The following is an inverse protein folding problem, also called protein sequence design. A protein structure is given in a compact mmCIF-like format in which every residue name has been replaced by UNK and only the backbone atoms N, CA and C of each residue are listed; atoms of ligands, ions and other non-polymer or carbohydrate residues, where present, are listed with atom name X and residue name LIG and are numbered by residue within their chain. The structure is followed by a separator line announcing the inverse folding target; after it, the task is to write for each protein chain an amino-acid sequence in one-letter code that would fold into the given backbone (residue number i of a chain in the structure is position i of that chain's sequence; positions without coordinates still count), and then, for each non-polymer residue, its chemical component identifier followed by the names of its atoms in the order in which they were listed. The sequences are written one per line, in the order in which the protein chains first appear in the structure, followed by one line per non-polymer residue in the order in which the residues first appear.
data_IF_806673602060
#
_entry.id   IF_806673602060
#
_cell.length_a   1.000
_cell.length_b   1.000
_cell.length_c   1.000
_cell.angle_alpha   90.00
_cell.angle_beta   90.00
_cell.angle_gamma   90.00
#
_symmetry.space_group_name_H-M   'P 1'
#
loop_
_entity.id
_entity.type
_entity.pdbx_description
1 polymer ?
#
# COMPACT_ATOMS: atom_id res chain seq x y z
N UNK A 1 11.99 6.68 9.40
CA UNK A 1 13.37 5.53 8.65
C UNK A 1 13.65 5.89 7.54
N UNK A 2 14.46 5.29 7.06
CA UNK A 2 15.34 5.27 5.70
C UNK A 2 15.14 3.77 4.71
N UNK A 3 14.72 4.10 3.71
CA UNK A 3 14.38 2.79 2.61
C UNK A 3 15.69 2.60 2.39
N UNK A 4 16.04 1.41 1.08
CA UNK A 4 16.83 0.72 1.11
C UNK A 4 16.91 -0.72 0.36
N UNK A 5 17.81 -1.60 0.97
CA UNK A 5 17.69 -2.54 1.03
C UNK A 5 17.93 -3.31 1.88
N UNK A 6 17.09 -4.42 2.62
CA UNK A 6 17.70 -5.85 3.59
C UNK A 6 16.89 -5.97 4.71
N UNK A 7 15.69 -4.65 5.40
CA UNK A 7 15.30 -4.51 6.13
C UNK A 7 14.72 -6.25 6.46
N UNK A 8 13.92 -6.93 5.64
CA UNK A 8 13.57 -8.33 5.78
C UNK A 8 14.78 -9.34 6.34
N UNK A 9 15.96 -8.95 6.86
CA UNK A 9 16.84 -9.70 7.05
C UNK A 9 16.79 -9.21 8.75
N UNK A 10 16.27 -8.44 9.10
CA UNK A 10 15.68 -7.34 10.65
C UNK A 10 14.59 -8.54 11.33
N UNK A 11 13.68 -8.91 10.38
CA UNK A 11 12.33 -9.18 11.13
C UNK A 11 12.76 -10.41 12.16
N UNK A 12 13.27 -11.09 12.02
CA UNK A 12 13.73 -12.38 13.17
C UNK A 12 14.28 -12.01 14.20
N UNK A 13 14.93 -10.55 14.53
CA UNK A 13 15.70 -10.12 15.14
C UNK A 13 14.39 -8.87 15.96
N UNK A 14 13.26 -8.79 15.62
CA UNK A 14 12.61 -7.96 16.26
C UNK A 14 11.83 -8.37 17.40
N UNK A 15 11.58 -8.17 18.42
CA UNK A 15 10.70 -8.67 19.46
C UNK A 15 9.44 -7.54 19.24
N UNK A 16 8.12 -8.74 18.51
CA UNK A 16 6.84 -8.41 18.86
C UNK A 16 5.78 -7.98 20.23
N UNK A 17 6.41 -8.83 20.84
CA UNK A 17 5.41 -8.60 21.80
C UNK A 17 5.99 -6.91 23.14
N UNK A 18 7.44 -7.04 22.54
CA UNK A 18 7.89 -5.10 22.87
C UNK A 18 7.15 -4.56 22.00
N UNK A 19 7.03 -4.47 20.48
CA UNK A 19 6.30 -3.88 19.79
C UNK A 19 5.03 -3.42 19.95
N UNK A 20 3.61 -4.62 20.48
CA UNK A 20 3.06 -4.49 21.16
C UNK A 20 2.07 -3.72 22.38
N UNK A 21 3.17 -3.86 23.42
CA UNK A 21 3.35 -3.41 24.62
C UNK A 21 3.68 -1.94 24.61
N UNK A 22 4.36 -1.49 23.35
CA UNK A 22 4.77 -0.20 23.29
C UNK A 22 4.79 0.28 22.14
N UNK A 23 3.51 0.69 21.56
CA UNK A 23 3.03 0.68 20.20
C UNK A 23 4.04 2.19 19.95
N UNK A 24 4.12 2.27 18.84
CA UNK A 24 4.76 4.04 18.15
C UNK A 24 4.47 3.66 16.87
N UNK A 25 3.92 4.67 15.99
CA UNK A 25 4.02 5.10 14.67
C UNK A 25 5.65 5.18 14.10
N UNK A 26 5.31 3.93 13.72
CA UNK A 26 6.73 3.35 12.50
C UNK A 26 5.99 4.18 11.26
N UNK A 27 7.15 4.89 10.29
CA UNK A 27 6.36 5.66 9.22
C UNK A 27 7.96 5.73 8.15
N UNK A 28 7.58 5.17 7.18
CA UNK A 28 8.18 5.58 5.91
C UNK A 28 7.67 4.37 4.49
N UNK A 29 8.25 3.88 3.76
CA UNK A 29 7.75 2.91 2.29
C UNK A 29 9.36 2.46 1.78
N UNK A 30 8.85 2.16 0.52
CA UNK A 30 9.96 0.87 -0.15
C UNK A 30 10.30 -0.06 0.83
N UNK A 31 11.56 -0.19 0.84
CA UNK A 31 11.66 -1.55 1.78
C UNK A 31 11.38 -1.25 3.08
N UNK A 32 10.74 -0.27 3.86
CA UNK A 32 10.71 0.11 5.21
C UNK A 32 8.93 -0.86 5.08
N UNK A 33 8.23 -0.38 3.78
CA UNK A 33 7.05 -2.01 3.41
C UNK A 33 7.20 -2.89 4.36
N UNK A 34 8.67 -3.53 4.36
CA UNK A 34 8.53 -4.93 5.21
C UNK A 34 8.48 -4.63 6.96
N UNK A 35 9.12 -3.61 7.55
CA UNK A 35 8.84 -3.26 9.17
C UNK A 35 7.20 -2.43 8.92
N UNK A 36 6.90 -2.35 8.50
CA UNK A 36 5.70 -1.47 8.12
C UNK A 36 4.35 -2.86 8.63
N UNK A 37 4.70 -4.00 7.64
CA UNK A 37 4.31 -5.10 7.23
C UNK A 37 4.09 -6.25 8.94
N UNK A 38 5.43 -5.70 9.14
CA UNK A 38 5.76 -6.58 10.55
C UNK A 38 4.83 -6.26 11.67
N UNK A 39 5.01 -4.72 11.78
CA UNK A 39 3.87 -4.37 12.53
C UNK A 39 2.68 -4.68 12.34
N UNK A 40 1.69 -4.66 11.63
CA UNK A 40 0.40 -4.91 11.00
C UNK A 40 0.25 -6.18 11.73
N UNK A 41 1.10 -7.04 10.84
CA UNK A 41 0.99 -8.40 11.18
C UNK A 41 0.72 -8.80 13.22
N UNK A 42 1.06 -7.86 13.65
CA UNK A 42 1.45 -8.40 15.39
C UNK A 42 0.34 -6.57 15.76
N UNK A 43 -0.43 -6.70 14.72
CA UNK A 43 -1.92 -5.62 15.29
C UNK A 43 -1.03 -4.52 15.47
N UNK A 44 -0.03 -4.01 14.94
CA UNK A 44 0.01 -2.51 15.83
C UNK A 44 0.06 -1.72 13.92
N UNK A 45 -0.49 -0.75 14.37
CA UNK A 45 -0.73 0.12 12.86
C UNK A 45 0.81 1.11 12.74
N UNK A 46 0.65 1.07 11.15
CA UNK A 46 2.17 1.79 10.74
C UNK A 46 1.67 2.52 9.98
N UNK A 47 2.70 3.74 9.28
CA UNK A 47 2.12 4.66 7.82
C UNK A 47 3.02 4.19 6.65
N UNK A 48 2.37 3.73 6.12
CA UNK A 48 3.40 4.50 4.80
C UNK A 48 3.16 5.53 4.65
N UNK A 49 4.32 6.87 3.63
CA UNK A 49 4.32 7.83 4.24
C UNK A 49 6.21 8.39 4.16
N UNK A 50 5.98 9.76 3.48
CA UNK A 50 7.24 10.82 4.10
C UNK A 50 8.20 10.22 4.72
N UNK A 51 9.50 9.62 4.06
CA UNK A 51 10.97 9.46 5.13
C UNK A 51 11.49 10.75 5.91
N UNK A 52 12.37 10.58 7.01
CA UNK A 52 12.92 12.20 7.20
C UNK A 52 14.09 12.70 6.33
N UNK A 53 14.36 11.52 5.63
CA UNK A 53 15.17 12.04 4.20
C UNK A 53 14.38 13.21 3.52
N UNK A 54 12.92 12.86 3.14
CA UNK A 54 12.38 13.83 2.18
C UNK A 54 12.03 15.32 3.24
N UNK A 55 11.46 15.21 4.13
CA UNK A 55 11.11 15.82 5.32
C UNK A 55 12.44 17.38 5.25
N UNK A 56 13.75 17.01 5.32
CA UNK A 56 14.61 17.06 5.25
C UNK A 56 14.80 18.14 3.92
N UNK A 57 14.70 17.81 3.07
CA UNK A 57 14.54 18.20 1.83
C UNK A 57 13.96 19.29 1.26
N UNK A 58 12.46 18.88 1.67
CA UNK A 58 11.15 19.86 1.80
C UNK A 58 10.93 20.59 2.80
N UNK A 59 11.84 20.66 3.78
CA UNK A 59 11.47 21.51 4.83
C UNK A 59 9.75 21.10 5.93
N UNK A 60 9.55 20.36 5.32
CA UNK A 60 7.71 19.34 6.34
C UNK A 60 6.85 20.88 5.27
N UNK A 61 7.45 21.27 4.08
CA UNK A 61 6.50 22.05 3.14
C UNK A 61 6.00 21.53 2.14
N UNK A 62 6.23 19.87 1.51
CA UNK A 62 5.17 19.72 0.49
C UNK A 62 3.87 19.00 1.21
N UNK A 63 3.44 18.39 -0.15
CA UNK A 63 1.65 18.31 0.12
C UNK A 63 1.82 16.81 1.04
N UNK A 64 2.63 16.14 0.89
CA UNK A 64 2.92 14.99 1.72
C UNK A 64 3.10 15.15 2.91
N UNK A 65 3.89 16.08 3.28
CA UNK A 65 3.98 16.34 4.59
C UNK A 65 3.25 17.18 4.97
N UNK A 66 2.76 18.17 4.75
CA UNK A 66 0.97 18.57 5.16
C UNK A 66 0.40 17.06 5.75
N UNK A 67 0.12 16.73 4.68
CA UNK A 67 -0.53 15.22 5.23
C UNK A 67 -0.34 14.22 6.12
N UNK A 68 1.07 13.99 5.85
CA UNK A 68 1.25 13.43 6.62
C UNK A 68 1.37 13.93 8.17
N UNK A 69 1.48 15.11 8.43
CA UNK A 69 0.91 15.97 9.71
C UNK A 69 -0.25 15.67 10.02
N UNK A 70 -1.09 16.15 8.99
CA UNK A 70 -2.68 15.98 9.52
C UNK A 70 -3.12 14.90 9.75
N UNK A 71 -2.36 13.86 9.31
CA UNK A 71 -2.57 12.26 9.91
C UNK A 71 -2.10 12.36 10.99
N UNK A 72 -0.94 11.98 11.79
CA UNK A 72 -0.56 12.85 12.84
C UNK A 72 -1.77 13.21 14.03
N UNK A 73 -1.68 14.26 13.77
CA UNK A 73 -2.85 15.34 14.69
C UNK A 73 -4.61 14.81 14.66
N UNK A 74 -4.77 13.68 13.47
CA UNK A 74 -5.93 13.12 13.57
C UNK A 74 -6.95 14.09 13.26
N UNK A 75 -6.46 15.16 12.25
CA UNK A 75 -7.35 15.95 11.20
C UNK A 75 -7.61 15.39 9.51
N UNK A 76 -7.15 14.40 9.47
CA UNK A 76 -6.63 13.54 8.12
C UNK A 76 -7.86 12.19 8.09
N UNK A 77 -8.89 12.23 7.77
CA UNK A 77 -10.03 11.28 7.45
C UNK A 77 -10.19 10.80 6.39
N UNK A 78 -10.16 11.36 5.14
CA UNK A 78 -10.37 10.88 3.58
C UNK A 78 -9.70 11.87 3.15
N UNK A 79 -9.05 10.98 1.97
CA UNK A 79 -8.75 11.52 0.76
C UNK A 79 -9.88 11.07 -0.76
N UNK A 80 -9.95 12.09 -1.54
CA UNK A 80 -10.54 12.12 -3.15
C UNK A 80 -9.74 12.47 -3.76
N UNK A 81 -9.58 12.03 -4.93
CA UNK A 81 -8.50 12.02 -6.19
C UNK A 81 -8.91 11.66 -7.32
N UNK A 82 -8.33 11.71 -8.69
CA UNK A 82 -8.98 11.46 -9.86
C UNK A 82 -8.13 10.26 -10.59
N UNK A 83 -8.32 9.51 -10.99
CA UNK A 83 -7.79 8.33 -11.86
C UNK A 83 -6.84 8.32 -12.72
N UNK A 84 -6.22 9.77 -13.00
CA UNK A 84 -4.99 9.70 -13.69
C UNK A 84 -5.44 9.20 -15.23
N UNK A 85 -5.93 9.24 -15.85
CA UNK A 85 -6.70 8.77 -17.10
C UNK A 85 -7.09 7.35 -17.55
N UNK A 86 -6.69 6.59 -15.96
CA UNK A 86 -6.97 4.87 -15.88
C UNK A 86 -8.35 4.97 -15.70
N UNK A 87 -8.75 3.91 -16.59
CA UNK A 87 -10.52 3.09 -16.48
C UNK A 87 -10.34 2.59 -14.83
N UNK A 88 -11.11 3.28 -13.93
CA UNK A 88 -11.43 2.52 -12.52
C UNK A 88 -12.70 1.18 -12.64
N UNK A 89 -11.96 0.33 -11.72
CA UNK A 89 -13.15 -0.74 -12.01
C UNK A 89 -14.33 -0.38 -10.57
N UNK A 90 -15.31 0.18 -10.81
CA UNK A 90 -16.43 0.72 -9.89
C UNK A 90 -16.72 0.19 -8.78
N UNK A 91 -17.26 0.73 -7.71
CA UNK A 91 -17.37 -0.36 -6.92
C UNK A 91 -17.59 0.73 -5.59
N UNK A 92 -17.65 0.02 -3.77
CA UNK A 92 -17.78 0.38 -2.65
C UNK A 92 -17.31 -1.00 -1.75
N UNK A 93 -15.75 -0.75 -1.31
CA UNK A 93 -15.12 -1.74 -0.41
C UNK A 93 -15.22 -1.32 0.74
N UNK A 94 -14.63 -2.06 2.19
CA UNK A 94 -14.50 -1.87 3.35
C UNK A 94 -13.30 -2.96 3.49
N UNK A 95 -12.03 -2.97 4.24
CA UNK A 95 -11.70 -3.91 4.87
C UNK A 95 -10.50 -2.99 5.42
N UNK A 96 -9.45 -3.66 6.26
CA UNK A 96 -8.28 -3.26 6.62
C UNK A 96 -7.01 -2.75 5.78
N UNK A 97 -6.96 -1.33 5.58
CA UNK A 97 -5.31 -1.20 4.44
C UNK A 97 -4.49 -1.97 4.80
N UNK A 98 -3.94 -2.60 3.66
CA UNK A 98 -2.54 -3.40 3.74
C UNK A 98 -1.94 -3.32 2.45
N UNK A 99 -0.61 -3.31 2.31
CA UNK A 99 0.42 -3.31 0.96
C UNK A 99 1.53 -2.41 0.88
N UNK A 100 1.62 -1.46 0.01
CA UNK A 100 3.02 -1.11 -0.56
C UNK A 100 3.92 -1.31 -1.19
N UNK A 101 5.29 -1.33 -1.28
CA UNK A 101 6.14 -1.76 -2.18
C UNK A 101 5.93 -3.28 -2.51
N UNK A 102 5.81 -3.74 -4.01
CA UNK A 102 5.24 -5.16 -4.03
C UNK A 102 6.59 -5.81 -4.07
N UNK A 103 7.69 -5.64 -4.04
CA UNK A 103 8.38 -6.71 -4.06
C UNK A 103 9.58 -6.94 -2.55
N UNK A 104 9.00 -5.71 -2.05
CA UNK A 104 9.09 -6.00 -0.70
C UNK A 104 8.19 -6.89 0.56
N UNK A 105 6.74 -6.57 0.23
CA UNK A 105 5.91 -7.38 0.89
C UNK A 105 5.53 -8.92 0.74
N UNK A 106 5.23 -9.33 -1.30
CA UNK A 106 4.94 -10.10 -1.24
C UNK A 106 5.88 -11.69 -0.76
N UNK A 107 7.14 -11.16 -0.60
CA UNK A 107 8.10 -12.53 0.18
C UNK A 107 7.53 -12.77 1.34
N UNK A 108 6.73 -11.94 1.83
CA UNK A 108 6.51 -12.28 3.36
C UNK A 108 4.78 -12.92 3.63
N UNK A 109 4.15 -13.52 2.66
CA UNK A 109 3.01 -13.59 2.25
C UNK A 109 3.24 -15.50 2.28
N UNK A 110 2.89 -15.75 3.59
CA UNK A 110 2.17 -16.93 4.38
C UNK A 110 3.60 -17.28 5.24
N UNK A 111 4.38 -16.17 5.74
CA UNK A 111 5.32 -15.82 6.56
C UNK A 111 4.80 -16.25 8.21
N UNK A 112 5.19 -15.99 9.34
CA UNK A 112 4.79 -15.37 9.92
C UNK A 112 5.17 -13.75 10.39
N UNK A 113 5.59 -13.08 9.54
CA UNK A 113 5.47 -11.75 9.10
C UNK A 113 4.04 -11.26 8.50
N UNK A 114 3.21 -12.50 7.57
CA UNK A 114 2.31 -12.01 6.86
C UNK A 114 1.06 -11.31 7.22
N UNK A 115 1.05 -10.15 6.70
CA UNK A 115 0.43 -8.73 7.28
C UNK A 115 -1.42 -9.04 6.81
N UNK A 116 -1.62 -9.89 5.12
CA UNK A 116 -2.50 -9.67 4.55
C UNK A 116 -3.35 -10.91 5.25
N UNK A 117 -3.30 -11.35 6.51
CA UNK A 117 -4.24 -12.53 6.91
C UNK A 117 -5.04 -11.87 7.65
N UNK A 118 -5.26 -10.07 7.69
CA UNK A 118 -6.03 -9.61 8.47
C UNK A 118 -7.56 -9.85 8.32
N UNK A 119 -8.50 -10.42 7.83
CA UNK A 119 -9.69 -10.76 7.32
C UNK A 119 -10.04 -10.18 6.19
N UNK A 120 -10.88 -9.53 5.77
CA UNK A 120 -11.44 -8.43 4.58
C UNK A 120 -10.15 -7.88 4.88
N UNK A 121 -9.82 -7.31 3.43
CA UNK A 121 -8.78 -6.34 2.88
C UNK A 121 -8.92 -5.58 1.70
N UNK A 122 -8.38 -4.22 2.05
CA UNK A 122 -8.02 -3.33 0.98
C UNK A 122 -6.59 -3.10 0.62
N UNK A 123 -6.06 -4.00 -0.89
CA UNK A 123 -4.80 -4.09 -1.02
C UNK A 123 -4.36 -2.66 -1.69
N UNK A 124 -3.28 -2.09 -1.51
CA UNK A 124 -2.39 -1.20 -1.59
C UNK A 124 -1.18 -1.22 -2.09
N UNK A 125 -1.20 -1.49 -3.60
CA UNK A 125 0.24 -1.68 -4.49
C UNK A 125 0.82 -0.61 -5.54
N UNK A 126 2.06 -0.41 -4.99
CA UNK A 126 2.82 0.56 -5.69
C UNK A 126 4.33 -0.13 -5.63
N UNK A 127 4.96 0.08 -6.84
CA UNK A 127 6.61 -0.54 -7.25
C UNK A 127 7.11 0.63 -8.00
N UNK A 128 8.39 0.24 -7.30
CA UNK A 128 9.84 1.13 -8.44
C UNK A 128 10.91 0.24 -8.92
N UNK A 129 11.06 0.73 -10.34
CA UNK A 129 11.91 -0.14 -11.17
C UNK A 129 11.79 -1.42 -11.56
N UNK A 130 10.66 -2.36 -11.61
CA UNK A 130 10.44 -3.62 -11.75
C UNK A 130 9.79 -3.23 -13.13
N UNK A 131 10.00 -5.13 -13.90
CA UNK A 131 9.76 -4.82 -15.02
C UNK A 131 8.07 -5.60 -15.49
N UNK A 132 7.17 -5.61 -16.28
CA UNK A 132 5.91 -5.92 -16.36
C UNK A 132 5.91 -7.19 -15.90
N UNK A 133 6.62 -8.10 -16.06
CA UNK A 133 6.83 -9.87 -15.86
C UNK A 133 6.71 -10.28 -14.42
N UNK A 134 7.78 -9.18 -13.86
CA UNK A 134 8.11 -9.47 -12.61
C UNK A 134 6.89 -8.90 -11.25
N UNK A 135 6.14 -7.83 -11.73
CA UNK A 135 4.41 -7.27 -11.36
C UNK A 135 3.99 -8.30 -11.26
N UNK A 136 3.80 -8.69 -12.94
CA UNK A 136 2.89 -10.11 -13.05
C UNK A 136 3.01 -11.10 -11.82
N UNK A 137 4.43 -11.60 -12.07
CA UNK A 137 4.61 -12.57 -11.49
C UNK A 137 4.18 -12.56 -9.85
N UNK A 138 4.26 -11.55 -9.01
CA UNK A 138 4.08 -10.92 -8.11
C UNK A 138 2.42 -11.44 -7.71
N UNK A 139 1.87 -10.43 -8.55
CA UNK A 139 0.50 -10.49 -8.53
C UNK A 139 -0.18 -12.21 -8.74
N UNK A 140 0.49 -12.87 -9.25
CA UNK A 140 0.40 -14.49 -9.43
C UNK A 140 0.69 -15.34 -8.31
N UNK A 141 2.05 -14.76 -7.43
CA UNK A 141 1.92 -15.65 -6.44
C UNK A 141 1.25 -15.11 -5.05
N UNK A 142 0.48 -13.62 -5.36
CA UNK A 142 -1.07 -13.10 -3.89
C UNK A 142 -1.58 -14.24 -4.10
N UNK A 143 -2.38 -14.36 -5.89
CA UNK A 143 -3.33 -14.88 -6.26
C UNK A 143 -3.40 -16.29 -5.82
N UNK A 144 -2.39 -17.31 -6.00
CA UNK A 144 -1.98 -18.51 -5.49
C UNK A 144 -1.76 -18.87 -4.06
N UNK A 145 -1.04 -17.82 -3.61
CA UNK A 145 -1.12 -17.98 -2.35
C UNK A 145 -2.66 -17.42 -1.09
N UNK A 146 -3.32 -17.61 -2.20
CA UNK A 146 -4.98 -16.91 -1.57
C UNK A 146 -5.35 -15.75 -1.11
N UNK A 147 -4.11 -14.37 -1.27
CA UNK A 147 -4.59 -13.78 -0.84
C UNK A 147 -5.59 -12.90 -1.21
N UNK A 148 -5.55 -12.81 -2.95
CA UNK A 148 -6.54 -12.48 -3.51
C UNK A 148 -8.51 -12.81 -3.38
N UNK A 149 -8.48 -14.12 -2.76
CA UNK A 149 -9.83 -14.15 -2.20
C UNK A 149 -10.47 -13.28 -0.80
N UNK A 150 -9.21 -12.73 -0.06
CA UNK A 150 -9.57 -11.69 0.87
C UNK A 150 -9.55 -10.64 0.74
N UNK A 151 -9.10 -10.15 -0.71
CA UNK A 151 -8.84 -8.19 -1.08
C UNK A 151 -10.12 -8.16 -1.47
N UNK A 152 -11.04 -7.06 -0.92
CA UNK A 152 -12.00 -6.52 -1.55
C UNK A 152 -12.10 -5.15 -1.91
N UNK A 153 -11.26 -4.79 -2.07
CA UNK A 153 -10.69 -3.55 -2.96
C UNK A 153 -9.26 -3.53 -3.49
N UNK A 154 -8.67 -2.80 -4.22
CA UNK A 154 -7.67 -2.73 -4.81
C UNK A 154 -7.16 -1.49 -4.72
N UNK A 155 -5.99 -0.78 -4.06
CA UNK A 155 -5.55 0.83 -4.42
C UNK A 155 -4.83 1.10 -5.36
N UNK A 156 -4.40 1.21 -6.18
CA UNK A 156 -3.04 0.96 -7.07
C UNK A 156 -2.45 2.65 -7.12
N UNK A 157 -1.45 2.78 -6.81
CA UNK A 157 0.12 3.48 -6.05
C UNK A 157 0.59 3.37 -7.80
N UNK A 158 1.59 4.00 -7.52
CA UNK A 158 2.12 4.70 -8.80
C UNK A 158 3.51 3.52 -9.06
N UNK A 159 3.81 3.38 -9.83
CA UNK A 159 4.90 2.17 -10.62
C UNK A 159 5.63 2.80 -11.17
N UNK A 160 6.66 3.68 -11.17
CA UNK A 160 7.53 4.29 -11.32
C UNK A 160 8.57 3.72 -12.00
N UNK A 161 9.06 3.66 -12.87
CA UNK A 161 10.51 3.35 -13.57
C UNK A 161 9.84 1.84 -13.98
N UNK A 162 9.26 1.55 -13.94
CA UNK A 162 8.49 0.07 -14.70
C UNK A 162 8.14 -0.03 -15.62
N UNK A 163 9.13 -0.75 -16.72
CA UNK A 163 9.09 -1.42 -17.39
C UNK A 163 7.99 -1.97 -18.35
N UNK A 164 7.28 -1.38 -19.43
CA UNK A 164 6.70 -2.42 -20.05
C UNK A 164 6.62 -3.27 -20.59
N UNK A 165 5.89 -4.67 -20.81
CA UNK A 165 6.25 -5.45 -21.83
C UNK A 165 5.59 -5.13 -22.95
N UNK A 166 6.87 -5.59 -24.26
CA UNK A 166 6.04 -5.71 -25.94
C UNK A 166 4.79 -6.70 -25.71
N UNK A 167 4.83 -7.58 -25.15
CA UNK A 167 3.75 -8.88 -25.27
C UNK A 167 2.47 -8.68 -24.68
N UNK A 168 2.58 -8.15 -23.21
CA UNK A 168 1.89 -8.03 -21.73
C UNK A 168 1.09 -6.71 -22.10
N UNK A 169 1.67 -5.57 -22.70
CA UNK A 169 1.05 -4.09 -22.93
C UNK A 169 1.87 -3.49 -21.54
N UNK A 170 0.97 -2.26 -20.96
CA UNK A 170 1.42 -1.14 -19.61
C UNK A 170 1.18 -2.25 -18.37
N UNK A 171 1.17 -1.62 -17.47
CA UNK A 171 1.16 -2.27 -15.98
C UNK A 171 -0.22 -2.38 -15.64
N UNK A 172 -0.90 -1.04 -16.21
CA UNK A 172 -2.56 -1.22 -15.74
C UNK A 172 -3.04 -2.07 -16.89
N UNK A 173 -2.83 -2.33 -18.15
CA UNK A 173 -3.53 -3.40 -18.82
C UNK A 173 -3.02 -4.40 -18.68
N UNK A 174 -2.17 -5.22 -17.99
CA UNK A 174 -1.67 -6.27 -17.39
C UNK A 174 -2.83 -6.56 -16.23
N UNK A 175 -2.26 -5.58 -15.25
CA UNK A 175 -3.42 -5.95 -13.87
C UNK A 175 -5.00 -5.91 -14.74
N UNK A 176 -5.14 -4.81 -15.48
CA UNK A 176 -6.59 -5.16 -16.00
C UNK A 176 -6.80 -6.63 -16.43
N UNK A 177 -6.40 -6.96 -17.76
CA UNK A 177 -6.75 -7.93 -18.98
C UNK A 177 -6.35 -9.06 -17.87
N UNK A 178 -4.93 -9.65 -17.28
CA UNK A 178 -4.68 -10.33 -17.26
C UNK A 178 -4.71 -11.16 -15.96
N UNK A 179 -3.91 -10.29 -14.78
CA UNK A 179 -4.10 -10.70 -13.23
C UNK A 179 -5.01 -10.30 -12.78
N UNK A 180 -6.21 -9.76 -12.80
CA UNK A 180 -7.18 -9.11 -12.02
C UNK A 180 -8.75 -9.21 -13.00
N UNK A 181 -8.31 -9.69 -13.87
CA UNK A 181 -9.38 -10.14 -15.22
C UNK A 181 -10.88 -10.70 -14.65
N UNK A 182 -10.80 -11.76 -13.84
CA UNK A 182 -11.10 -12.87 -13.37
C UNK A 182 -12.01 -11.94 -11.28
N UNK A 183 -11.26 -11.07 -11.27
CA UNK A 183 -11.56 -10.67 -9.82
C UNK A 183 -12.77 -9.41 -9.81
N UNK A 184 -13.76 -9.15 -9.51
CA UNK A 184 -15.10 -8.46 -9.78
C UNK A 184 -15.07 -7.39 -8.37
N UNK A 185 -13.92 -7.06 -7.52
CA UNK A 185 -14.06 -6.27 -6.16
C UNK A 185 -13.47 -4.52 -7.21
N UNK A 186 -13.68 -3.54 -6.94
CA UNK A 186 -13.15 -2.37 -7.15
C UNK A 186 -11.72 -2.06 -7.46
N UNK A 187 -11.26 -1.25 -7.93
CA UNK A 187 -10.32 -1.02 -8.68
C UNK A 187 -9.75 0.47 -8.63
N UNK A 188 -9.19 1.22 -7.60
CA UNK A 188 -9.02 2.50 -8.04
C UNK A 188 -7.76 2.63 -8.52
N UNK A 189 -7.73 3.51 -9.45
CA UNK A 189 -5.96 3.77 -10.07
C UNK A 189 -5.62 5.32 -9.74
N UNK A 190 -4.50 5.47 -9.32
CA UNK A 190 -3.70 7.09 -9.66
C UNK A 190 -4.00 7.14 -8.24
N UNK A 191 -4.17 6.66 -7.04
CA UNK A 191 -3.75 7.34 -5.71
C UNK A 191 -2.42 7.91 -5.67
N UNK A 192 -2.30 9.11 -5.26
CA UNK A 192 -0.96 9.36 -5.38
C UNK A 192 0.02 9.17 -4.18
N UNK A 193 0.85 8.00 -4.16
CA UNK A 193 1.20 7.29 -3.06
C UNK A 193 2.26 6.46 -4.11
N UNK A 194 3.30 6.15 -3.68
CA UNK A 194 4.77 5.30 -3.99
C UNK A 194 6.19 6.24 -4.54
N UNK A 195 6.93 6.08 -5.18
CA UNK A 195 7.98 6.73 -5.91
C UNK A 195 8.10 7.59 -6.95
N UNK A 196 6.59 7.92 -7.80
CA UNK A 196 6.68 8.87 -8.53
C UNK A 196 7.01 10.44 -8.13
N UNK A 197 7.10 10.95 -7.10
CA UNK A 197 7.55 11.73 -6.30
C UNK A 197 5.99 12.84 -5.87
N UNK A 198 5.02 11.97 -4.94
CA UNK A 198 4.19 11.97 -4.81
C UNK A 198 3.67 11.10 -3.98
N UNK A 199 3.79 11.13 -2.33
CA UNK A 199 3.41 10.25 -1.69
C UNK A 199 2.46 10.09 -0.32
N UNK A 200 1.63 10.24 -0.97
CA UNK A 200 0.19 10.73 0.20
C UNK A 200 0.44 9.35 1.19
N UNK A 201 0.18 9.69 2.74
CA UNK A 201 0.69 8.84 3.74
C UNK A 201 -1.00 7.77 3.68
N UNK A 202 -0.57 6.56 4.44
CA UNK A 202 -1.39 5.89 4.44
C UNK A 202 -1.59 4.98 5.50
N UNK A 203 -2.14 4.65 6.82
CA UNK A 203 -2.63 4.00 7.65
C UNK A 203 -2.97 2.56 7.51
N UNK A 204 -1.33 1.69 7.48
CA UNK A 204 -1.41 0.84 7.36
C UNK A 204 -1.96 -0.24 8.63
N UNK A 205 -3.19 -1.23 8.46
CA UNK A 205 -3.65 -1.79 9.39
C UNK A 205 -5.51 -1.00 9.75
N UNK A 206 -5.33 0.42 9.23
CA UNK A 206 -6.87 0.38 9.80
C UNK A 206 -7.79 0.06 8.85
N UNK A 207 -9.14 0.17 9.36
CA UNK A 207 -9.96 -0.19 8.63
C UNK A 207 -10.45 0.97 8.05
N UNK A 208 -10.63 1.05 6.27
CA UNK A 208 -11.12 1.99 5.71
C UNK A 208 -12.29 1.32 4.80
N UNK A 209 -12.84 2.62 4.20
CA UNK A 209 -13.94 2.53 3.43
C UNK A 209 -13.48 2.85 1.96
N UNK A 210 -13.58 2.33 1.00
CA UNK A 210 -13.11 3.07 -0.40
C UNK A 210 -14.22 3.02 -1.36
N UNK A 211 -14.79 4.29 -1.89
CA UNK A 211 -15.82 4.51 -3.40
C UNK A 211 -14.98 4.61 -4.06
N UNK A 212 -15.01 3.99 -5.19
CA UNK A 212 -14.33 3.93 -6.80
C UNK A 212 -15.64 4.31 -7.69
N UNK A 213 -15.82 5.14 -8.79
CA UNK A 213 -16.27 6.00 -9.48
C UNK A 213 -15.37 5.68 -11.18
N UNK A 214 -16.13 5.69 -12.20
CA UNK A 214 -15.31 5.84 -12.95
C UNK A 214 -14.14 6.64 -13.48
N UNK A 215 -13.72 7.44 -12.81
CA UNK A 215 -12.63 8.62 -12.87
C UNK A 215 -11.94 9.48 -11.62
N UNK A 216 -12.99 8.92 -10.58
CA UNK A 216 -12.66 9.42 -9.57
C UNK A 216 -12.93 8.26 -8.27
N UNK A 217 -12.06 8.25 -7.20
CA UNK A 217 -12.05 7.45 -5.70
C UNK A 217 -12.26 8.38 -4.40
N UNK A 218 -12.38 7.80 -3.58
CA UNK A 218 -12.15 8.27 -2.19
C UNK A 218 -12.15 6.92 -1.19
N UNK A 219 -10.82 7.27 -0.21
CA UNK A 219 -10.55 6.45 0.89
C UNK A 219 -10.62 7.36 2.15
N UNK A 220 -11.69 6.66 2.87
CA UNK A 220 -12.05 7.30 4.18
C UNK A 220 -11.68 6.28 5.24
N UNK A 221 -10.80 6.59 6.25
CA UNK A 221 -10.39 5.91 7.29
C UNK A 221 -11.66 5.63 8.37
N UNK A 222 -11.63 4.64 9.38
CA UNK A 222 -12.53 4.28 10.16
C UNK A 222 -11.73 5.13 11.42
N UNK A 223 -12.42 6.18 11.61
CA UNK A 223 -11.43 6.85 12.53
C UNK A 223 -11.76 6.51 14.19
N UNK A 224 -12.52 5.39 14.09
CA UNK A 224 -13.00 5.17 15.47
C UNK A 224 -11.86 4.08 16.06
N UNK A 225 -11.26 3.55 14.75
CA UNK A 225 -10.28 2.36 15.07
C UNK A 225 -8.40 2.95 14.72
N UNK A 226 -8.40 4.55 15.13
CA UNK A 226 -7.32 5.16 14.97
C UNK A 226 -6.85 5.33 16.62
N UNK A 227 -5.94 4.91 17.61
CA UNK A 227 -5.99 5.01 18.75
C UNK A 227 -5.64 6.14 19.07
#
# INVERSE_FOLDING_TARGET
TRGGYGAIQLLPLLDAALIQSNPKWLIGYSDITTLLSFSVAFNVMAIHGTMLSSLKVTEGKSEDDILLKNMLLGSLSQYEWASAGHVNRTGKARGVLVGGNMCTFTPLVGSPYDFTSQGDIILFVEEVGENARNIDRMMYALKLHGVLSRVKGILVGSFDACGDDFNIGSIEEMLSKYTLSDVTIPIAYGFPAGHAGVNWPLIEGAVVTMTVETTHASLSFDIATVP
#
